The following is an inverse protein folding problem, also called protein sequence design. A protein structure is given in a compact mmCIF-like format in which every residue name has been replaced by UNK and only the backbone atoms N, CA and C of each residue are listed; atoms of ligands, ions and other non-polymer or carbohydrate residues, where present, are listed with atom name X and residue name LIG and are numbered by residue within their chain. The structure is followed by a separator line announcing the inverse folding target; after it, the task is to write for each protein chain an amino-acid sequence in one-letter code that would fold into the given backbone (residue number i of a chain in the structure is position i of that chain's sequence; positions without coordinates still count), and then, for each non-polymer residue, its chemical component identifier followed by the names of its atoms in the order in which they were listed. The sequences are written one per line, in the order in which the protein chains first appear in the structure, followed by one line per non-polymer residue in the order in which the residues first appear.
data_IF_145692016611
#
_entry.id   IF_145692016611
#
_cell.length_a   1.000
_cell.length_b   1.000
_cell.length_c   1.000
_cell.angle_alpha   90.00
_cell.angle_beta   90.00
_cell.angle_gamma   90.00
#
_symmetry.space_group_name_H-M   'P 1'
#
loop_
_entity.id
_entity.type
_entity.pdbx_description
1 polymer ?
#
# COMPACT_ATOMS: atom_id res chain seq x y z
N UNK A 1 -20.19 16.13 -11.76
CA UNK A 1 -18.84 15.86 -11.96
C UNK A 1 -18.35 14.75 -11.85
N UNK A 2 -17.46 14.22 -12.62
CA UNK A 2 -17.21 13.03 -12.47
C UNK A 2 -15.80 12.32 -10.91
N UNK A 3 -16.59 11.48 -9.82
CA UNK A 3 -15.94 11.06 -8.98
C UNK A 3 -14.36 10.72 -9.37
N UNK A 4 -13.48 10.93 -8.11
CA UNK A 4 -12.21 10.37 -7.82
C UNK A 4 -12.33 9.38 -7.26
N UNK A 5 -11.41 8.26 -7.68
CA UNK A 5 -11.29 6.80 -6.60
C UNK A 5 -9.39 7.33 -6.47
N UNK A 6 -9.17 7.48 -5.20
CA UNK A 6 -8.17 8.03 -4.52
C UNK A 6 -7.69 6.65 -3.92
N UNK A 7 -5.90 5.88 -4.51
CA UNK A 7 -5.48 4.91 -3.52
C UNK A 7 -4.43 5.43 -2.47
N UNK A 8 -4.29 4.81 -1.60
CA UNK A 8 -2.94 5.25 -1.00
C UNK A 8 -2.78 3.40 -0.19
N UNK A 9 -1.26 4.01 -0.23
CA UNK A 9 -0.63 2.60 0.26
C UNK A 9 0.71 2.04 -0.13
N UNK A 10 1.12 0.60 -0.21
CA UNK A 10 2.43 0.42 -0.47
C UNK A 10 2.52 -0.45 -1.74
N UNK A 11 3.61 -1.21 -1.42
CA UNK A 11 3.77 -1.69 -2.64
C UNK A 11 2.97 -2.79 -3.56
N UNK A 12 1.99 -2.84 -2.74
CA UNK A 12 0.73 -4.13 -3.18
C UNK A 12 -0.28 -3.19 -3.74
N UNK A 13 -0.34 -1.85 -3.64
CA UNK A 13 -1.33 -1.02 -4.03
C UNK A 13 -0.45 -0.26 -5.62
N UNK A 14 0.83 -0.02 -5.20
CA UNK A 14 0.83 0.87 -6.16
C UNK A 14 1.06 0.43 -7.95
N UNK A 15 1.62 0.69 -8.73
CA UNK A 15 1.44 0.58 -10.42
C UNK A 15 2.44 -0.28 -10.57
N UNK A 16 1.77 -1.05 -11.66
CA UNK A 16 2.85 -2.54 -12.17
C UNK A 16 3.63 -2.33 -13.03
N UNK A 17 4.01 -0.65 -13.56
CA UNK A 17 4.83 -0.18 -14.76
C UNK A 17 5.78 -0.63 -14.22
N UNK A 18 6.82 -1.02 -14.62
CA UNK A 18 8.43 -0.93 -14.34
C UNK A 18 9.18 0.39 -14.24
N UNK A 19 9.65 0.83 -12.96
CA UNK A 19 10.52 2.17 -13.25
C UNK A 19 11.77 1.79 -14.23
N UNK A 20 12.31 1.31 -14.41
CA UNK A 20 13.39 1.26 -15.11
C UNK A 20 13.55 -0.52 -15.96
N UNK A 21 13.36 -0.89 -16.96
CA UNK A 21 13.10 -1.99 -17.70
C UNK A 21 14.70 -2.68 -18.07
N UNK A 22 15.81 -1.63 -17.39
CA UNK A 22 16.84 -2.53 -17.55
C UNK A 22 17.36 -2.94 -16.27
N UNK A 23 16.31 -2.71 -15.00
CA UNK A 23 16.48 -3.21 -13.54
C UNK A 23 16.37 -4.92 -13.41
N UNK A 24 16.98 -5.83 -13.71
CA UNK A 24 16.44 -6.89 -13.58
C UNK A 24 16.90 -7.89 -12.65
N UNK A 25 16.53 -6.78 -10.68
CA UNK A 25 16.07 -7.09 -9.85
C UNK A 25 14.83 -6.68 -9.51
N UNK A 26 14.08 -5.68 -10.29
CA UNK A 26 12.92 -5.07 -9.85
C UNK A 26 12.29 -6.11 -10.44
N UNK A 27 10.84 -6.94 -9.45
CA UNK A 27 9.91 -7.69 -9.42
C UNK A 27 8.97 -7.66 -10.85
N UNK A 28 8.78 -6.20 -11.29
CA UNK A 28 8.11 -5.65 -12.11
C UNK A 28 8.70 -5.84 -12.95
N UNK A 29 9.92 -5.69 -13.67
CA UNK A 29 10.78 -5.81 -14.82
C UNK A 29 10.84 -7.61 -15.02
N UNK A 30 10.92 -8.28 -13.80
CA UNK A 30 10.83 -9.67 -13.93
C UNK A 30 9.70 -9.79 -14.67
N UNK A 31 8.36 -9.74 -13.88
CA UNK A 31 7.36 -10.37 -14.35
C UNK A 31 6.69 -9.39 -15.72
N UNK A 32 6.81 -7.93 -15.79
CA UNK A 32 6.70 -7.13 -17.66
C UNK A 32 7.08 -8.65 -18.50
N UNK A 33 8.68 -8.73 -18.14
CA UNK A 33 9.75 -9.95 -19.00
C UNK A 33 8.65 -11.38 -19.66
N UNK A 34 7.94 -11.65 -18.35
CA UNK A 34 7.22 -13.04 -18.42
C UNK A 34 5.99 -13.05 -19.24
N UNK A 35 5.14 -12.13 -18.84
CA UNK A 35 3.78 -11.68 -19.18
C UNK A 35 3.92 -10.99 -21.06
N UNK A 36 4.86 -10.47 -20.93
CA UNK A 36 4.87 -9.54 -22.50
C UNK A 36 4.44 -8.29 -22.21
N UNK A 37 3.36 -8.19 -20.98
CA UNK A 37 2.38 -6.30 -20.90
C UNK A 37 2.68 -6.11 -19.43
N UNK A 38 2.13 -5.30 -18.91
CA UNK A 38 1.80 -4.29 -17.53
C UNK A 38 0.23 -4.57 -17.46
N UNK A 39 0.16 -5.70 -15.94
CA UNK A 39 -1.04 -5.83 -15.59
C UNK A 39 -1.69 -4.80 -14.88
N UNK A 40 -3.39 -4.14 -15.45
CA UNK A 40 -3.97 -3.42 -14.23
C UNK A 40 -3.60 -4.03 -12.73
N UNK A 41 -3.31 -2.89 -11.71
CA UNK A 41 -3.63 -3.27 -10.88
C UNK A 41 -4.90 -3.16 -10.16
N UNK A 42 -5.83 -3.33 -9.19
CA UNK A 42 -6.79 -3.35 -8.52
C UNK A 42 -7.70 -1.79 -8.53
N UNK A 43 -6.48 -0.96 -8.25
CA UNK A 43 -7.75 0.27 -8.57
C UNK A 43 -7.92 0.96 -10.08
N UNK A 44 -6.49 0.65 -10.79
CA UNK A 44 -7.12 0.35 -12.30
C UNK A 44 -8.50 0.13 -12.96
N UNK A 45 -8.81 -1.20 -12.41
CA UNK A 45 -9.78 -2.09 -12.78
C UNK A 45 -11.11 -1.87 -11.98
N UNK A 46 -11.29 -0.89 -10.76
CA UNK A 46 -11.66 -0.44 -10.02
C UNK A 46 -12.38 0.91 -10.58
N UNK A 47 -11.49 2.07 -11.10
CA UNK A 47 -11.57 2.91 -11.93
C UNK A 47 -12.44 3.16 -13.36
N UNK A 48 -11.69 1.78 -13.99
CA UNK A 48 -12.48 1.82 -15.81
C UNK A 48 -13.80 1.06 -14.61
N UNK A 49 -13.92 0.04 -14.12
CA UNK A 49 -15.33 -0.17 -14.00
C UNK A 49 -16.79 0.98 -13.47
N UNK A 50 -16.34 2.02 -12.41
CA UNK A 50 -16.85 2.55 -11.82
C UNK A 50 -17.01 4.28 -12.97
N UNK A 51 -16.35 4.58 -14.26
CA UNK A 51 -15.89 5.25 -14.91
C UNK A 51 -15.56 6.40 -13.86
N UNK A 52 -14.59 6.64 -13.00
CA UNK A 52 -13.73 7.10 -11.94
C UNK A 52 -12.80 7.91 -12.91
N UNK A 53 -12.51 9.11 -12.40
CA UNK A 53 -11.19 9.24 -12.31
C UNK A 53 -10.03 8.70 -11.28
N UNK A 54 -8.93 8.60 -11.52
CA UNK A 54 -7.94 7.56 -10.74
C UNK A 54 -6.50 8.28 -10.56
N UNK A 55 -6.58 8.35 -9.34
CA UNK A 55 -5.10 8.73 -8.42
C UNK A 55 -4.59 7.81 -7.34
N UNK A 56 -3.80 7.39 -7.84
CA UNK A 56 -3.04 6.76 -7.06
C UNK A 56 -1.52 6.91 -6.24
N UNK A 57 -1.33 7.22 -4.84
CA UNK A 57 -0.56 7.48 -4.04
C UNK A 57 0.09 6.98 -3.31
N UNK A 58 0.24 5.63 -4.05
CA UNK A 58 1.00 4.68 -2.91
C UNK A 58 2.64 4.94 -3.68
N UNK A 59 3.17 4.11 -2.54
CA UNK A 59 4.84 4.12 -3.06
C UNK A 59 5.23 2.45 -2.17
N UNK A 60 6.26 2.01 -3.04
CA UNK A 60 7.21 0.78 -2.11
C UNK A 60 7.88 1.02 -0.98
N UNK A 61 7.85 0.18 -0.28
CA UNK A 61 8.37 0.34 0.79
C UNK A 61 7.94 1.15 1.98
N UNK A 62 7.10 1.85 1.67
CA UNK A 62 6.55 3.23 2.54
C UNK A 62 5.73 2.57 4.13
N UNK A 63 5.47 3.33 5.12
CA UNK A 63 5.63 3.19 6.18
C UNK A 63 4.00 3.51 6.58
N UNK A 64 3.03 3.03 7.25
CA UNK A 64 1.80 3.81 7.56
C UNK A 64 1.60 5.36 8.12
N UNK A 65 2.74 5.71 8.67
CA UNK A 65 2.74 7.10 8.41
C UNK A 65 3.18 8.12 7.54
N UNK A 66 3.49 7.34 6.78
CA UNK A 66 3.83 8.08 5.49
C UNK A 66 2.22 7.74 4.18
N UNK A 67 2.01 7.01 4.58
CA UNK A 67 0.54 6.80 4.30
C UNK A 67 -0.52 7.72 4.50
N UNK A 68 -0.66 7.86 5.76
CA UNK A 68 -1.21 9.29 6.60
C UNK A 68 -1.01 10.39 6.36
N UNK A 69 0.55 10.55 6.32
CA UNK A 69 1.18 11.45 5.91
C UNK A 69 0.21 12.11 4.18
N UNK A 70 0.34 10.90 3.40
CA UNK A 70 0.08 11.30 2.11
C UNK A 70 -1.62 11.86 1.79
N UNK A 71 -2.40 11.24 2.32
CA UNK A 71 -3.73 11.14 2.74
C UNK A 71 -4.17 12.98 3.06
N UNK A 72 -3.12 13.49 3.93
CA UNK A 72 -3.48 14.78 4.11
C UNK A 72 -2.68 15.60 3.32
N UNK A 73 -1.79 15.48 2.79
CA UNK A 73 -1.43 16.25 1.77
C UNK A 73 -1.79 16.45 0.56
N UNK A 74 -2.77 16.05 0.09
CA UNK A 74 -4.09 15.76 -0.71
C UNK A 74 -6.06 16.29 -0.13
N UNK A 75 -5.36 16.18 0.85
CA UNK A 75 -7.20 16.77 1.80
C UNK A 75 -7.79 17.55 1.32
N UNK A 76 -7.34 18.61 0.66
CA UNK A 76 -8.15 19.49 0.18
C UNK A 76 -8.42 19.25 -1.53
N UNK A 77 -8.30 18.66 -2.17
CA UNK A 77 -8.67 18.17 -3.36
C UNK A 77 -9.50 16.90 -3.02
N UNK A 78 -9.66 16.01 -1.84
CA UNK A 78 -10.47 14.95 -2.07
C UNK A 78 -11.89 15.97 -1.69
N UNK A 79 -12.90 15.22 -2.46
CA UNK A 79 -14.47 15.15 -2.51
C UNK A 79 -15.35 14.87 -2.19
N UNK A 80 -16.47 14.94 -1.82
CA UNK A 80 -17.82 14.15 -0.99
C UNK A 80 -17.78 12.71 -2.01
N UNK A 81 -18.02 13.08 -3.85
CA UNK A 81 -18.25 12.18 -4.17
C UNK A 81 -16.86 11.07 -4.50
N UNK A 82 -16.19 11.16 -3.98
CA UNK A 82 -14.70 10.41 -4.50
C UNK A 82 -14.78 9.32 -3.64
N UNK A 83 -13.99 8.52 -4.22
CA UNK A 83 -13.86 6.51 -3.04
C UNK A 83 -12.36 6.89 -2.77
N UNK A 84 -12.16 7.40 -1.31
CA UNK A 84 -10.98 6.15 -0.98
C UNK A 84 -10.38 4.73 -0.75
N UNK A 85 -9.48 4.18 -1.09
CA UNK A 85 -9.04 3.14 -0.76
C UNK A 85 -7.69 3.42 -0.10
N UNK A 86 -7.79 2.67 1.09
CA UNK A 86 -6.34 2.51 2.17
C UNK A 86 -6.11 1.53 2.32
N UNK A 87 -4.07 1.08 1.70
CA UNK A 87 -3.76 -0.25 1.99
C UNK A 87 -2.81 0.30 3.20
N UNK A 88 -3.24 -0.08 4.44
CA UNK A 88 -2.44 -0.33 5.66
C UNK A 88 -1.30 -1.16 5.50
N UNK A 89 0.08 -0.92 5.96
CA UNK A 89 1.43 -1.61 5.88
C UNK A 89 1.73 -2.11 7.07
N UNK A 90 2.45 -3.36 6.25
CA UNK A 90 3.25 -3.40 8.46
C UNK A 90 3.25 -2.98 9.44
N UNK A 91 3.10 -3.04 10.66
CA UNK A 91 4.02 -2.49 11.73
C UNK A 91 5.32 -2.85 11.80
N UNK A 92 5.87 -3.20 11.09
CA UNK A 92 7.39 -3.36 10.88
C UNK A 92 8.12 -2.95 10.06
N UNK A 93 7.39 -1.82 9.42
CA UNK A 93 7.96 -0.78 8.64
C UNK A 93 7.49 0.88 9.36
N UNK A 94 8.71 1.50 9.54
CA UNK A 94 8.81 2.89 10.31
C UNK A 94 9.57 4.14 9.27
N UNK A 95 9.52 4.85 9.81
CA UNK A 95 10.25 6.22 9.10
C UNK A 95 10.84 6.83 10.53
N UNK A 96 11.91 7.70 10.17
CA UNK A 96 12.61 8.61 11.14
C UNK A 96 13.26 10.02 10.56
N UNK A 97 13.14 10.65 10.82
CA UNK A 97 13.60 12.35 10.95
C UNK A 97 15.13 12.32 10.57
N UNK A 98 15.47 12.46 9.83
CA UNK A 98 17.64 12.76 9.02
C UNK A 98 17.71 13.98 8.79
N UNK A 99 18.33 14.91 9.60
CA UNK A 99 18.56 15.74 8.66
C UNK A 99 19.59 15.97 7.81
N UNK A 100 19.74 14.83 6.82
CA UNK A 100 20.33 15.11 5.33
C UNK A 100 19.15 14.75 4.72
N UNK A 101 18.17 13.51 4.80
CA UNK A 101 17.32 13.16 4.05
C UNK A 101 15.69 13.30 3.92
N UNK A 102 15.89 14.55 4.85
CA UNK A 102 14.36 14.59 5.17
C UNK A 102 13.77 13.35 6.40
N UNK A 103 13.48 12.27 5.15
CA UNK A 103 12.60 11.06 6.27
C UNK A 103 13.23 9.48 5.75
N UNK A 104 14.15 8.92 6.29
CA UNK A 104 14.57 7.42 5.92
C UNK A 104 13.00 6.32 6.34
N UNK A 105 13.13 5.13 5.03
CA UNK A 105 12.55 4.44 5.85
C UNK A 105 12.96 3.06 6.19
N UNK A 106 12.32 2.80 6.82
CA UNK A 106 13.00 1.45 7.36
C UNK A 106 11.79 -0.23 7.32
N UNK A 107 12.44 -0.80 6.79
CA UNK A 107 11.76 -2.35 6.30
C UNK A 107 12.36 -3.46 7.22
N UNK A 108 11.93 -3.76 8.72
CA UNK A 108 12.93 -4.72 9.04
C UNK A 108 13.32 -5.92 8.50
N UNK A 109 13.11 -6.26 7.56
CA UNK A 109 13.52 -7.79 6.74
C UNK A 109 14.84 -7.54 5.51
N UNK A 110 14.52 -6.34 5.41
CA UNK A 110 15.14 -6.44 4.20
C UNK A 110 16.57 -5.76 4.21
N UNK A 111 17.79 -6.75 4.67
CA UNK A 111 19.10 -6.08 4.72
C UNK A 111 20.10 -4.76 3.20
N UNK A 112 18.76 -4.53 2.70
CA UNK A 112 19.34 -3.38 1.57
C UNK A 112 19.04 -1.95 1.63
N UNK A 113 18.82 -1.85 2.98
CA UNK A 113 18.19 0.03 2.70
C UNK A 113 19.40 0.16 3.99
N UNK A 114 20.38 -0.36 4.40
CA UNK A 114 21.52 0.35 5.15
C UNK A 114 22.29 0.88 4.38
N UNK A 115 22.97 0.82 3.13
CA UNK A 115 23.40 1.40 2.60
C UNK A 115 23.30 2.63 2.79
N UNK A 116 21.96 3.37 2.48
CA UNK A 116 21.61 4.95 3.34
C UNK A 116 21.69 5.46 4.18
N UNK A 117 21.98 4.78 5.36
CA UNK A 117 22.52 4.88 6.45
C UNK A 117 23.94 4.75 7.09
N UNK A 118 24.97 5.19 6.38
CA UNK A 118 26.20 5.17 6.27
C UNK A 118 26.61 4.55 8.00
N UNK A 119 25.67 5.97 8.70
CA UNK A 119 26.65 5.85 10.33
C UNK A 119 25.16 4.78 11.35
N UNK A 120 24.27 4.01 10.82
CA UNK A 120 23.35 4.02 11.83
C UNK A 120 23.64 2.08 11.80
N UNK A 121 23.57 1.72 12.80
CA UNK A 121 24.89 0.16 12.85
C UNK A 121 22.56 -0.79 12.80
N UNK A 122 22.95 -1.90 12.24
CA UNK A 122 22.29 -2.97 12.38
C UNK A 122 21.80 -3.06 14.18
N UNK A 123 22.36 -3.10 14.98
CA UNK A 123 22.26 -3.03 15.86
C UNK A 123 21.62 -2.47 16.48
N UNK A 124 21.73 -0.74 16.40
CA UNK A 124 20.68 0.50 16.66
C UNK A 124 19.14 0.09 16.21
N UNK A 125 18.90 -0.15 14.60
CA UNK A 125 18.03 -0.84 13.99
C UNK A 125 17.39 -1.52 14.84
N UNK A 126 17.43 -2.94 15.22
CA UNK A 126 17.23 -3.77 15.91
C UNK A 126 16.96 -3.52 17.46
N UNK A 127 17.36 -2.53 18.25
CA UNK A 127 17.39 -1.80 19.59
C UNK A 127 16.34 -1.27 19.42
N UNK A 128 16.24 -1.01 18.22
CA UNK A 128 14.96 0.28 18.35
C UNK A 128 13.62 -0.69 17.76
N UNK A 129 13.92 -1.81 17.06
CA UNK A 129 12.63 -2.83 16.99
C UNK A 129 12.10 -3.12 18.02
N UNK A 130 13.40 -4.14 18.86
CA UNK A 130 13.12 -4.91 20.12
C UNK A 130 12.22 -4.26 21.14
N UNK A 131 12.38 -2.79 21.16
CA UNK A 131 12.33 -1.47 22.26
C UNK A 131 10.74 -0.88 21.88
N UNK A 132 10.45 -1.25 20.93
CA UNK A 132 8.97 -0.94 19.93
C UNK A 132 8.27 -1.55 20.57
N UNK A 133 7.04 -0.75 21.62
CA UNK A 133 6.07 -1.01 21.97
C UNK A 133 4.94 -1.31 20.77
N UNK A 134 4.56 -2.38 20.36
CA UNK A 134 4.01 -2.62 19.36
C UNK A 134 2.05 -2.46 19.26
N UNK A 135 1.71 -2.40 20.72
CA UNK A 135 0.17 -2.29 21.14
C UNK A 135 0.00 -1.09 20.88
N UNK A 136 0.92 0.00 21.22
CA UNK A 136 0.98 1.09 21.15
C UNK A 136 0.89 2.09 19.93
N UNK A 137 2.10 1.21 18.83
CA UNK A 137 1.72 1.89 17.86
C UNK A 137 0.45 1.14 16.55
N UNK A 138 0.03 0.32 17.05
CA UNK A 138 -1.06 -0.33 16.53
C UNK A 138 -2.57 0.76 16.65
N UNK A 139 -2.43 1.06 18.15
CA UNK A 139 -2.89 2.13 18.75
C UNK A 139 -2.94 3.33 17.84
N UNK A 140 -1.88 3.70 17.56
CA UNK A 140 -2.02 5.02 16.97
C UNK A 140 -2.39 4.75 15.51
N UNK A 141 -1.95 3.86 15.01
CA UNK A 141 -2.23 3.54 13.52
C UNK A 141 -4.43 3.64 13.20
N UNK A 142 -5.00 2.81 14.70
CA UNK A 142 -6.05 2.62 14.80
C UNK A 142 -7.07 3.76 14.74
N UNK A 143 -5.94 4.89 15.51
CA UNK A 143 -6.76 6.11 16.08
C UNK A 143 -6.28 7.09 14.43
N UNK A 144 -5.35 6.66 13.77
CA UNK A 144 -5.51 7.45 12.17
C UNK A 144 -6.35 7.11 11.38
N UNK A 145 -6.86 5.66 11.39
CA UNK A 145 -7.91 5.50 10.66
C UNK A 145 -8.96 5.78 11.10
N UNK A 146 -9.36 5.72 12.34
CA UNK A 146 -10.61 6.65 13.19
C UNK A 146 -10.61 7.51 12.95
N UNK A 147 -9.65 8.81 12.63
CA UNK A 147 -9.81 9.96 12.26
C UNK A 147 -10.30 10.24 10.48
N UNK A 148 -9.59 9.18 9.92
CA UNK A 148 -10.09 9.62 8.28
C UNK A 148 -11.61 9.26 8.24
N UNK A 149 -12.22 7.91 9.06
CA UNK A 149 -13.40 7.95 8.71
C UNK A 149 -14.50 8.85 9.38
N UNK A 150 -14.26 9.59 10.00
CA UNK A 150 -14.56 10.70 10.60
C UNK A 150 -14.30 11.74 9.56
N UNK A 151 -13.27 12.41 9.42
CA UNK A 151 -13.34 13.58 8.14
C UNK A 151 -13.81 13.05 6.70
N UNK A 152 -13.98 11.98 6.50
CA UNK A 152 -14.38 11.81 5.26
C UNK A 152 -15.56 10.67 5.14
N UNK A 153 -16.60 10.81 6.53
CA UNK A 153 -17.75 10.41 7.14
C UNK A 153 -18.79 10.28 5.50
N UNK A 154 -18.86 11.02 4.84
CA UNK A 154 -19.40 11.25 3.66
C UNK A 154 -19.16 10.73 2.60
N UNK A 155 -17.96 10.17 2.47
CA UNK A 155 -16.79 9.36 1.48
C UNK A 155 -17.16 7.80 1.24
N UNK A 156 -17.00 7.09 0.07
CA UNK A 156 -17.09 5.50 0.85
C UNK A 156 -15.52 5.58 1.24
N UNK A 157 -14.97 5.23 2.11
CA UNK A 157 -13.89 4.68 2.76
C UNK A 157 -13.80 3.32 2.82
N UNK A 158 -12.59 2.76 2.59
CA UNK A 158 -12.37 1.58 2.74
C UNK A 158 -10.55 1.38 3.22
N UNK A 159 -10.65 0.88 4.56
CA UNK A 159 -9.54 0.91 4.59
C UNK A 159 -9.06 -1.04 5.40
N UNK A 160 -7.92 -0.98 4.54
CA UNK A 160 -7.36 -2.61 4.66
C UNK A 160 -6.35 -2.78 4.41
N UNK A 161 -5.73 -4.12 4.95
CA UNK A 161 -4.56 -4.19 5.03
C UNK A 161 -4.49 -5.92 4.50
N UNK A 162 -2.86 -6.28 3.87
CA UNK A 162 -2.43 -7.95 3.51
C UNK A 162 -1.75 -8.54 4.35
N UNK A 163 -1.94 -7.80 5.82
CA UNK A 163 -1.03 -8.01 7.09
C UNK A 163 -1.85 -8.68 8.22
N UNK A 164 -1.34 -9.83 9.16
CA UNK A 164 -1.93 -10.00 10.26
C UNK A 164 -1.95 -9.16 11.34
N UNK A 165 -1.62 -7.78 11.13
CA UNK A 165 -1.79 -6.87 12.25
C UNK A 165 -3.10 -6.41 12.40
N UNK A 166 -3.47 -6.26 13.85
CA UNK A 166 -4.88 -5.74 14.86
C UNK A 166 -5.50 -4.55 14.38
N UNK A 167 -5.11 -4.22 12.68
CA UNK A 167 -6.05 -2.93 12.86
C UNK A 167 -7.18 -2.68 12.75
N UNK A 168 -7.64 -1.41 13.04
CA UNK A 168 -9.47 -1.38 12.68
C UNK A 168 -9.38 -1.93 11.62
N UNK A 169 -9.47 -2.20 10.51
CA UNK A 169 -10.01 -2.24 8.96
C UNK A 169 -11.38 -2.98 8.74
N UNK A 170 -12.01 -2.73 7.77
CA UNK A 170 -13.19 -3.24 6.81
C UNK A 170 -12.65 -4.45 6.14
N UNK A 171 -11.68 -4.92 5.86
CA UNK A 171 -10.87 -5.95 5.32
C UNK A 171 -9.36 -6.36 5.86
N UNK A 172 -9.05 -7.59 6.48
CA UNK A 172 -7.88 -8.56 6.77
C UNK A 172 -8.17 -9.50 5.11
N UNK A 173 -6.73 -9.30 4.59
CA UNK A 173 -6.75 -9.91 3.17
C UNK A 173 -5.82 -11.01 3.47
N UNK A 174 -5.85 -12.48 3.49
CA UNK A 174 -5.71 -13.54 3.44
C UNK A 174 -5.55 -14.74 2.44
N UNK A 175 -5.59 -14.88 1.16
CA UNK A 175 -5.72 -15.23 0.20
C UNK A 175 -5.80 -15.36 -1.36
N UNK A 176 -5.17 -14.10 -1.92
CA UNK A 176 -5.01 -13.81 -3.34
C UNK A 176 -3.67 -14.37 -4.07
N UNK A 177 -4.03 -15.44 -5.26
CA UNK A 177 -2.59 -15.01 -6.06
C UNK A 177 -2.01 -14.23 -6.36
N UNK A 178 -0.37 -14.95 -6.18
CA UNK A 178 0.77 -13.59 -5.74
C UNK A 178 1.33 -14.23 -7.21
N UNK A 179 2.36 -13.30 -7.65
CA UNK A 179 3.02 -13.44 -8.68
C UNK A 179 3.83 -14.92 -8.68
N UNK A 180 4.50 -15.12 -7.72
CA UNK A 180 5.05 -16.63 -7.09
C UNK A 180 4.15 -17.82 -7.58
N UNK A 181 2.95 -17.66 -7.06
CA UNK A 181 1.94 -18.75 -7.54
C UNK A 181 1.68 -18.70 -8.88
N UNK A 182 1.29 -17.75 -9.86
CA UNK A 182 1.07 -17.73 -11.12
C UNK A 182 1.73 -17.91 -12.18
N UNK A 183 3.46 -17.96 -11.63
CA UNK A 183 4.27 -17.86 -12.44
C UNK A 183 5.41 -19.14 -12.38
N UNK A 184 4.48 -19.78 -11.33
CA UNK A 184 5.07 -21.36 -10.66
C UNK A 184 6.20 -21.63 -10.31
N UNK A 185 6.94 -19.86 -9.71
CA UNK A 185 7.91 -19.67 -8.72
C UNK A 185 9.21 -19.11 -9.59
N UNK A 186 9.11 -19.23 -10.86
CA UNK A 186 9.87 -18.58 -11.93
C UNK A 186 10.27 -17.14 -12.06
N UNK A 187 9.12 -16.00 -10.86
CA UNK A 187 9.12 -14.89 -10.73
C UNK A 187 9.16 -15.03 -8.86
N UNK A 188 9.93 -15.09 -8.13
CA UNK A 188 10.02 -14.66 -6.74
C UNK A 188 9.97 -13.78 -6.24
N UNK A 189 8.05 -13.40 -6.40
CA UNK A 189 8.02 -12.42 -5.77
C UNK A 189 6.26 -12.91 -4.98
N UNK A 190 6.20 -12.41 -3.88
CA UNK A 190 4.89 -12.36 -3.27
C UNK A 190 4.32 -11.01 -3.47
N UNK A 191 4.09 -10.23 -4.16
CA UNK A 191 3.10 -9.36 -4.26
C UNK A 191 2.01 -10.32 -5.63
N UNK A 192 0.69 -9.11 -5.48
CA UNK A 192 -0.29 -9.77 -6.30
C UNK A 192 0.17 -9.90 -7.72
N UNK A 193 -0.67 -11.13 -8.38
CA UNK A 193 -0.39 -11.60 -9.34
C UNK A 193 -1.71 -10.63 -10.19
N UNK A 194 -1.55 -10.51 -11.80
CA UNK A 194 -2.48 -10.13 -12.45
C UNK A 194 -3.95 -10.62 -12.19
N UNK A 195 -4.40 -11.59 -11.90
CA UNK A 195 -5.21 -12.19 -11.16
C UNK A 195 -6.07 -12.23 -9.32
N UNK A 196 -4.45 -12.13 -8.80
CA UNK A 196 -4.83 -11.69 -7.69
C UNK A 196 -5.35 -9.96 -7.43
N UNK A 197 -5.13 -9.22 -8.65
CA UNK A 197 -5.68 -8.17 -8.28
C UNK A 197 -7.01 -7.76 -9.12
N UNK A 198 -7.22 -8.69 -10.32
CA UNK A 198 -8.75 -8.90 -10.40
C UNK A 198 -9.68 -9.47 -8.97
N UNK A 199 -9.50 -10.73 -8.31
CA UNK A 199 -10.39 -10.73 -7.86
C UNK A 199 -10.38 -10.07 -6.36
N UNK A 200 -9.19 -9.18 -6.18
CA UNK A 200 -9.20 -8.12 -4.93
C UNK A 200 -10.28 -6.52 -5.00
N UNK A 201 -10.26 -6.56 -6.59
CA UNK A 201 -11.17 -5.91 -7.70
C UNK A 201 -12.54 -5.81 -7.23
N UNK A 202 -13.19 -6.94 -7.77
CA UNK A 202 -14.28 -7.61 -7.28
C UNK A 202 -14.67 -7.09 -5.93
N UNK A 203 -14.04 -7.97 -5.13
CA UNK A 203 -13.93 -7.82 -3.43
C UNK A 203 -14.04 -6.23 -3.27
N UNK A 204 -13.51 -5.27 -3.70
CA UNK A 204 -13.70 -3.99 -3.21
C UNK A 204 -14.78 -3.24 -4.28
N UNK A 205 -15.52 -3.54 -5.49
CA UNK A 205 -16.62 -3.03 -5.60
C UNK A 205 -18.05 -3.71 -5.03
N UNK A 206 -17.94 -5.19 -4.87
CA UNK A 206 -19.17 -5.27 -3.58
C UNK A 206 -19.04 -4.58 -2.27
N UNK A 207 -18.14 -4.04 -1.64
CA UNK A 207 -18.20 -3.28 -0.43
C UNK A 207 -18.80 -1.78 -1.30
N UNK A 208 -18.35 -1.43 -2.30
CA UNK A 208 -18.55 0.06 -2.77
C UNK A 208 -20.12 0.33 -3.20
N UNK A 209 -20.38 -0.95 -3.69
CA UNK A 209 -22.25 -1.03 -4.26
C UNK A 209 -22.47 -0.86 -2.75
N UNK A 210 -22.36 -1.80 -1.74
CA UNK A 210 -23.30 -1.81 -0.20
C UNK A 210 -23.10 -0.82 0.61
N UNK A 211 -22.02 0.05 0.07
CA UNK A 211 -21.70 1.34 0.81
C UNK A 211 -22.36 2.49 0.20
N UNK A 212 -22.54 2.41 -1.16
CA UNK A 212 -23.35 3.59 -1.97
C UNK A 212 -24.96 3.22 -1.92
N UNK A 213 -25.35 2.08 -1.33
CA UNK A 213 -27.13 1.74 -1.13
C UNK A 213 -27.70 2.21 0.21
#
# INVERSE_FOLDING_TARGET
MKGTLWIFGDSTSDEFTPKDLNDKFDFRTKYYNYKGFTPKVYGQIISDTLNLNYKNNSDQGICNDSIFQSICDVSDQIKKEDILIINWTSITRFRMASKVNNWVRFISNYNTNLKLLNNVSNNTINEILINRDNELYVNDINSKIKFIKNAYKDNVVINWTPFKDKFDVEMLYDSFETIFEETSGEVNDNHFSENGHLKLSDYFLSIINEKSN
#
